data_IF_728065724100
#
_entry.id   IF_728065724100
#
_cell.length_a   1.000
_cell.length_b   1.000
_cell.length_c   1.000
_cell.angle_alpha   90.00
_cell.angle_beta   90.00
_cell.angle_gamma   90.00
#
_symmetry.space_group_name_H-M   'P 1'
#
loop_
_entity.id
_entity.type
_entity.pdbx_description
1 polymer ?
#
# COMPACT_ATOMS: atom_id res chain seq x y z
N UNK A 1 -6.63 3.63 2.77
CA UNK A 1 -6.72 2.12 2.97
C UNK A 1 -5.41 1.96 4.24
N UNK A 2 -5.79 1.13 4.79
CA UNK A 2 -3.81 1.15 5.89
C UNK A 2 -2.79 0.88 4.68
N UNK A 3 -1.70 1.13 4.67
CA UNK A 3 -0.59 0.83 4.01
C UNK A 3 0.14 -0.05 4.03
N UNK A 4 -0.04 -1.20 4.76
CA UNK A 4 0.33 -2.27 5.13
C UNK A 4 -0.58 -2.98 3.89
N UNK A 5 -2.09 -2.71 3.49
CA UNK A 5 -2.65 -3.63 2.30
C UNK A 5 -2.08 -3.05 0.84
N UNK A 6 -1.52 -1.76 1.34
CA UNK A 6 -0.98 -0.93 -0.31
C UNK A 6 0.45 -1.87 -0.41
N UNK A 7 1.11 -1.87 0.76
CA UNK A 7 2.26 -2.74 0.31
C UNK A 7 2.50 -4.32 -0.01
N UNK A 8 1.44 -5.07 0.76
CA UNK A 8 1.89 -6.04 0.43
C UNK A 8 0.59 -6.37 -1.19
N UNK A 9 -0.35 -5.71 -1.23
CA UNK A 9 -0.78 -5.36 -2.24
C UNK A 9 0.37 -5.10 -4.14
N UNK A 10 0.99 -4.13 -4.05
CA UNK A 10 2.25 -3.90 -4.41
C UNK A 10 2.88 -4.70 -4.91
N UNK A 11 3.63 -5.73 -3.64
CA UNK A 11 4.06 -7.01 -3.86
C UNK A 11 3.57 -7.99 -4.46
N UNK A 12 2.28 -8.29 -4.79
CA UNK A 12 1.65 -9.05 -5.55
C UNK A 12 1.69 -8.64 -6.78
N UNK A 13 1.10 -7.74 -7.44
CA UNK A 13 1.43 -6.74 -8.94
C UNK A 13 2.82 -6.99 -9.27
N UNK A 14 3.57 -6.43 -8.34
CA UNK A 14 4.88 -6.47 -8.78
C UNK A 14 5.44 -7.86 -8.57
N UNK A 15 5.11 -8.69 -8.06
CA UNK A 15 5.45 -9.79 -8.13
C UNK A 15 5.03 -10.67 -9.66
N UNK A 16 3.46 -10.53 -10.29
CA UNK A 16 3.29 -10.62 -11.14
C UNK A 16 3.64 -10.41 -12.72
N UNK A 17 4.16 -8.62 -12.67
CA UNK A 17 3.87 -8.18 -13.70
C UNK A 17 5.80 -8.34 -14.08
N UNK A 18 5.95 -8.47 -15.77
CA UNK A 18 6.92 -8.17 -16.57
C UNK A 18 8.11 -8.30 -16.19
N UNK A 19 8.07 -6.65 -15.23
CA UNK A 19 9.43 -6.10 -15.18
C UNK A 19 8.92 -4.88 -14.47
N UNK A 20 9.86 -4.17 -13.94
CA UNK A 20 9.93 -2.99 -13.00
C UNK A 20 8.88 -1.62 -13.48
N UNK A 21 9.01 -0.91 -14.80
CA UNK A 21 8.08 0.14 -14.81
C UNK A 21 6.45 -0.76 -15.43
N UNK A 22 6.69 -2.15 -15.53
CA UNK A 22 5.40 -1.97 -15.58
C UNK A 22 4.58 -2.48 -13.93
N UNK A 23 5.75 -2.56 -13.48
CA UNK A 23 5.19 -3.17 -11.95
C UNK A 23 5.07 -1.68 -11.23
N UNK A 24 5.56 -0.54 -11.32
CA UNK A 24 4.83 0.60 -11.00
C UNK A 24 3.68 1.03 -11.44
N UNK A 25 3.44 1.15 -12.35
CA UNK A 25 2.45 1.61 -13.02
C UNK A 25 1.42 0.46 -12.67
N UNK A 26 1.45 -0.74 -12.23
CA UNK A 26 0.71 -1.61 -12.00
C UNK A 26 0.32 -1.67 -10.48
N UNK A 27 1.30 -1.35 -9.60
CA UNK A 27 1.24 -1.06 -8.65
C UNK A 27 0.15 0.64 -7.96
N UNK A 28 0.27 2.06 -8.87
CA UNK A 28 -0.19 3.08 -8.78
C UNK A 28 -1.87 2.20 -8.81
N UNK A 29 -2.03 1.63 -9.95
CA UNK A 29 -3.28 1.34 -10.54
C UNK A 29 -3.62 0.72 -9.02
N UNK A 30 -3.35 -0.28 -8.83
CA UNK A 30 -3.63 -1.09 -7.42
C UNK A 30 -3.63 -0.35 -6.29
N UNK A 31 -3.39 0.67 -6.51
CA UNK A 31 -3.57 1.70 -4.98
C UNK A 31 -5.02 2.36 -5.19
N UNK A 32 -5.20 2.83 -6.94
CA UNK A 32 -6.82 3.33 -6.91
C UNK A 32 -8.00 2.25 -6.41
N UNK A 33 -7.64 1.33 -7.06
CA UNK A 33 -8.51 -0.10 -6.84
C UNK A 33 -8.45 0.16 -5.71
N UNK A 34 -7.82 -0.47 -5.25
CA UNK A 34 -8.05 -0.12 -2.96
C UNK A 34 -8.96 0.95 -2.45
N UNK A 35 -8.49 1.91 -3.07
CA UNK A 35 -9.17 2.45 -2.43
C UNK A 35 -10.73 2.90 -2.93
N UNK A 36 -10.94 2.57 -4.26
CA UNK A 36 -12.14 2.43 -4.72
C UNK A 36 -12.95 1.35 -3.74
N UNK A 37 -12.58 0.80 -2.69
CA UNK A 37 -13.52 -0.33 -2.38
C UNK A 37 -13.55 0.23 -1.12
N UNK A 38 -14.74 -0.32 -0.34
CA UNK A 38 -15.29 -0.26 1.40
C UNK A 38 -13.61 -0.36 1.83
N UNK A 39 -13.07 0.69 2.53
CA UNK A 39 -11.90 0.27 3.64
C UNK A 39 -12.00 1.23 5.06
N UNK A 40 -10.71 1.42 5.52
CA UNK A 40 -10.81 1.56 6.86
C UNK A 40 -10.72 3.13 7.06
N UNK A 41 -11.04 4.17 7.30
CA UNK A 41 -10.59 5.79 7.18
C UNK A 41 -11.75 6.34 8.03
N UNK A 42 -12.00 7.58 8.04
CA UNK A 42 -12.52 8.36 8.99
C UNK A 42 -11.68 8.44 10.58
N UNK A 43 -12.40 9.17 11.38
CA UNK A 43 -11.86 9.53 12.38
C UNK A 43 -11.47 11.07 12.89
N UNK A 44 -11.50 11.23 14.21
CA UNK A 44 -10.55 12.51 14.72
C UNK A 44 -8.89 12.17 14.27
N UNK A 45 -8.02 13.31 14.57
CA UNK A 45 -6.95 12.99 14.03
C UNK A 45 -5.78 12.54 14.98
N UNK A 46 -6.46 12.51 16.17
CA UNK A 46 -5.16 11.96 17.06
C UNK A 46 -5.79 10.69 17.42
N UNK A 47 -7.10 10.00 17.31
CA UNK A 47 -7.22 8.49 16.91
C UNK A 47 -6.41 7.72 16.01
N UNK A 48 -6.79 8.73 14.72
CA UNK A 48 -6.00 8.14 13.27
C UNK A 48 -4.66 8.15 13.19
N UNK A 49 -3.76 9.25 14.03
CA UNK A 49 -2.20 8.93 13.99
C UNK A 49 -1.63 7.94 14.82
N UNK A 50 -2.46 7.37 16.20
CA UNK A 50 -1.80 6.19 16.47
C UNK A 50 -1.97 5.07 15.45
N UNK A 51 -2.82 4.75 14.93
CA UNK A 51 -3.08 3.70 14.34
C UNK A 51 -2.26 4.17 12.65
N UNK A 52 -1.68 5.37 12.09
CA UNK A 52 -1.35 5.46 10.78
C UNK A 52 0.06 5.31 11.30
N UNK A 53 0.78 5.80 12.33
CA UNK A 53 2.21 5.47 12.81
C UNK A 53 2.80 3.99 13.18
N UNK A 54 0.95 3.47 13.84
CA UNK A 54 1.48 2.05 13.96
C UNK A 54 1.25 1.12 12.32
N UNK A 55 0.56 1.38 12.16
CA UNK A 55 0.30 1.07 10.55
C UNK A 55 1.56 0.89 9.17
N UNK A 56 2.17 1.88 9.36
CA UNK A 56 3.29 2.77 9.03
C UNK A 56 4.78 1.78 9.42
N UNK A 57 4.69 1.59 10.66
CA UNK A 57 6.21 0.89 10.71
C UNK A 57 5.80 -0.33 10.87
N UNK A 58 4.38 -1.15 10.86
CA UNK A 58 4.33 -2.49 10.19
C UNK A 58 4.16 -2.70 8.87
N UNK A 59 4.06 -1.93 8.27
CA UNK A 59 4.31 -1.71 6.58
C UNK A 59 5.85 -1.38 6.48
N UNK A 60 6.29 -0.96 6.94
CA UNK A 60 7.68 -0.88 7.28
C UNK A 60 8.68 -2.02 6.84
N UNK A 61 8.48 -3.05 8.35
CA UNK A 61 8.60 -4.50 8.16
C UNK A 61 8.02 -5.44 7.38
N UNK A 62 7.12 -5.19 7.41
CA UNK A 62 6.35 -5.87 6.13
C UNK A 62 7.44 -5.88 4.28
N UNK A 63 7.61 -4.14 4.07
CA UNK A 63 8.77 -4.03 2.68
C UNK A 63 9.58 -4.89 3.33
N UNK A 64 10.46 -5.17 4.38
CA UNK A 64 11.38 -5.46 4.79
C UNK A 64 11.36 -7.30 4.93
N UNK A 65 10.53 -8.20 4.96
CA UNK A 65 10.27 -9.45 5.33
C UNK A 65 9.99 -9.79 3.39
N UNK A 66 9.43 -8.78 2.96
CA UNK A 66 9.18 -8.96 1.56
C UNK A 66 10.59 -9.13 0.51
N UNK A 67 10.83 -8.01 0.42
CA UNK A 67 12.48 -8.06 0.04
C UNK A 67 13.09 -8.56 0.29
N UNK A 68 13.48 -9.44 1.38
CA UNK A 68 14.15 -10.57 2.43
C UNK A 68 14.15 -11.70 1.29
N UNK A 69 12.60 -11.92 1.38
CA UNK A 69 12.26 -13.20 1.26
C UNK A 69 11.80 -12.98 -0.63
N UNK A 70 12.03 -12.14 -1.32
CA UNK A 70 11.76 -12.65 -2.68
C UNK A 70 13.10 -12.67 -3.22
N UNK A 71 13.33 -13.34 -4.28
CA UNK A 71 14.58 -13.90 -4.88
C UNK A 71 14.87 -12.57 -5.98
N UNK A 72 16.41 -12.95 -5.59
CA UNK A 72 16.96 -11.38 -6.41
C UNK A 72 16.79 -10.44 -7.87
N UNK A 73 16.14 -11.74 -8.73
CA UNK A 73 15.80 -11.62 -9.96
C UNK A 73 14.29 -10.86 -9.89
N UNK A 74 13.43 -11.07 -9.09
CA UNK A 74 12.47 -10.50 -8.63
C UNK A 74 12.53 -9.29 -7.71
N UNK A 75 13.14 -9.11 -7.12
CA UNK A 75 13.09 -8.35 -6.24
C UNK A 75 12.78 -6.63 -6.78
N UNK A 76 13.41 -6.16 -7.52
CA UNK A 76 13.28 -4.79 -8.31
C UNK A 76 11.98 -4.56 -8.78
N UNK A 77 11.32 -5.34 -9.36
CA UNK A 77 9.94 -5.20 -9.69
C UNK A 77 9.20 -5.50 -8.51
N UNK A 78 9.02 -6.15 -7.16
CA UNK A 78 8.56 -6.56 -6.37
C UNK A 78 8.54 -4.92 -5.67
N UNK A 79 9.67 -4.57 -5.05
CA UNK A 79 9.88 -3.53 -4.61
C UNK A 79 9.60 -2.09 -5.84
N UNK A 80 9.70 -1.88 -6.61
CA UNK A 80 8.98 -0.98 -7.38
C UNK A 80 7.13 -1.18 -7.66
N UNK A 81 6.36 -2.27 -7.50
CA UNK A 81 4.84 -2.51 -7.75
C UNK A 81 5.10 -1.82 -6.31
N UNK A 82 5.42 -2.38 -5.01
CA UNK A 82 5.16 -1.95 -3.47
C UNK A 82 5.44 -0.18 -3.51
N UNK A 83 6.81 0.46 -4.62
CA UNK A 83 6.51 2.00 -4.62
C UNK A 83 5.26 2.51 -5.35
N UNK A 84 5.51 2.21 -6.21
CA UNK A 84 3.81 2.43 -7.07
C UNK A 84 2.54 2.44 -6.33
N UNK A 85 2.51 1.51 -5.42
CA UNK A 85 0.78 1.10 -4.43
C UNK A 85 1.35 2.09 -3.45
N UNK A 86 1.86 3.05 -2.74
CA UNK A 86 2.13 3.34 -1.72
C UNK A 86 2.80 4.99 -2.13
N UNK A 87 2.70 5.16 -3.73
CA UNK A 87 3.23 6.47 -3.69
C UNK A 87 2.27 7.37 -4.03
N UNK A 88 0.73 7.40 -4.04
CA UNK A 88 -0.40 8.16 -4.20
C UNK A 88 -0.64 8.54 -2.34
N UNK A 89 -0.07 7.73 -1.56
CA UNK A 89 -0.16 8.12 -0.04
C UNK A 89 0.38 9.56 0.37
N UNK A 90 1.35 9.61 -0.14
CA UNK A 90 2.58 10.76 0.35
C UNK A 90 1.83 12.08 0.38
N UNK A 91 0.66 11.89 -0.14
CA UNK A 91 -0.51 13.27 0.05
C UNK A 91 -0.54 13.73 1.44
N UNK A 92 -0.36 12.52 2.36
CA UNK A 92 -0.99 12.47 3.85
C UNK A 92 0.27 13.06 4.64
N UNK A 93 1.78 12.60 4.98
CA UNK A 93 3.03 12.65 5.37
C UNK A 93 3.06 14.02 4.34
N UNK A 94 2.75 14.68 3.13
CA UNK A 94 3.77 15.68 2.73
C UNK A 94 2.57 16.83 3.53
N UNK A 95 1.45 16.84 3.62
CA UNK A 95 0.62 17.53 4.56
C UNK A 95 0.75 17.97 5.84
N UNK A 96 1.25 16.45 6.55
CA UNK A 96 1.41 16.66 8.01
C UNK A 96 2.71 17.58 8.23
N UNK A 97 3.77 16.91 7.62
CA UNK A 97 5.20 17.09 8.09
C UNK A 97 5.64 18.45 7.12
N UNK A 98 5.08 18.94 5.77
CA UNK A 98 5.62 19.99 5.02
C UNK A 98 4.25 21.25 4.65
N UNK A 99 2.90 20.96 4.88
CA UNK A 99 1.95 21.65 4.90
C UNK A 99 1.11 21.64 3.92
N UNK A 100 1.67 20.74 2.32
CA UNK A 100 1.21 20.71 1.56
C UNK A 100 1.64 18.60 0.93
N UNK A 101 0.64 19.06 -0.24
CA UNK A 101 0.98 17.55 -0.96
C UNK A 101 1.72 17.70 -2.10
N UNK A 102 2.55 16.70 -2.41
CA UNK A 102 3.63 16.42 -3.46
C UNK A 102 2.86 16.84 -5.19
N UNK A 103 1.59 16.45 -5.03
CA UNK A 103 0.70 16.23 -6.63
C UNK A 103 0.24 17.36 -6.72
N UNK A 104 0.18 17.50 -7.61
CA UNK A 104 -1.06 18.62 -8.00
C UNK A 104 -2.66 18.43 -7.94
N UNK A 105 -3.27 19.60 -7.48
CA UNK A 105 -4.20 19.85 -6.67
C UNK A 105 -5.60 18.90 -7.56
N UNK A 106 -5.66 18.72 -8.67
CA UNK A 106 -6.41 17.41 -9.46
C UNK A 106 -6.06 16.48 -9.20
N UNK A 107 -4.86 16.04 -8.75
CA UNK A 107 -4.64 14.63 -8.04
C UNK A 107 -5.38 14.09 -6.65
N UNK A 108 -5.05 14.96 -6.17
CA UNK A 108 -5.77 14.95 -4.77
C UNK A 108 -6.84 14.96 -4.57
N UNK A 109 -7.55 16.09 -5.75
CA UNK A 109 -9.00 15.58 -5.38
C UNK A 109 -9.55 14.05 -6.01
N UNK A 110 -8.99 14.03 -6.80
CA UNK A 110 -9.21 12.36 -7.37
C UNK A 110 -9.00 11.54 -6.42
N UNK A 111 -8.13 11.96 -5.91
CA UNK A 111 -7.82 10.69 -5.05
C UNK A 111 -8.75 10.75 -3.68
N UNK A 112 -9.20 11.66 -2.90
CA UNK A 112 -10.11 12.19 -2.02
C UNK A 112 -11.20 11.30 -2.95
N UNK A 113 -12.00 11.79 -3.37
CA UNK A 113 -13.01 11.47 -4.52
C UNK A 113 -13.11 9.88 -4.29
N UNK A 114 -12.48 8.95 -4.83
CA UNK A 114 -12.61 7.68 -4.79
C UNK A 114 -12.81 7.07 -3.59
N UNK A 115 -11.77 7.97 -2.61
CA UNK A 115 -11.81 7.05 -1.07
C UNK A 115 -13.28 6.25 -0.89
N UNK A 116 -13.66 5.21 -0.28
CA UNK A 116 -14.86 4.87 0.50
C UNK A 116 -14.46 4.49 1.98
N UNK A 117 -14.58 5.63 3.15
CA UNK A 117 -13.70 5.09 4.25
C UNK A 117 -14.74 4.86 5.36
N UNK A 118 -14.50 4.17 6.26
CA UNK A 118 -15.08 3.89 7.24
C UNK A 118 -14.46 3.08 8.67
N UNK A 119 -14.79 3.77 9.59
CA UNK A 119 -14.11 3.57 10.79
C UNK A 119 -14.50 2.02 11.02
N UNK A 120 -15.60 1.81 10.85
CA UNK A 120 -15.90 0.25 11.34
C UNK A 120 -15.30 -0.44 10.08
N UNK A 121 -14.18 -0.53 9.37
CA UNK A 121 -13.42 -1.43 8.09
C UNK A 121 -12.40 -1.90 9.25
N UNK A 122 -11.95 -1.62 10.27
CA UNK A 122 -10.60 -1.71 10.78
C UNK A 122 -10.18 -3.51 10.89
N UNK A 123 -11.11 -4.42 10.99
CA UNK A 123 -11.42 -5.78 10.53
C UNK A 123 -11.11 -6.36 9.56
N UNK A 124 -11.62 -5.60 8.06
CA UNK A 124 -11.21 -6.30 6.96
C UNK A 124 -10.37 -6.28 6.71
N UNK A 125 -9.65 -4.82 7.27
CA UNK A 125 -8.05 -4.56 6.59
C UNK A 125 -7.42 -5.56 7.18
N UNK A 126 -7.70 -5.78 7.99
CA UNK A 126 -6.23 -7.36 9.03
C UNK A 126 -6.75 -8.61 8.07
N UNK A 127 -8.01 -8.72 8.04
CA UNK A 127 -7.94 -10.09 6.84
C UNK A 127 -7.58 -10.09 5.96
N UNK A 128 -7.75 -8.92 5.16
CA UNK A 128 -7.08 -8.52 3.65
C UNK A 128 -5.68 -8.89 3.63
N UNK A 129 -5.15 -7.75 4.60
CA UNK A 129 -3.52 -7.94 4.98
C UNK A 129 -2.98 -9.50 5.42
N UNK A 130 -3.81 -10.31 6.37
CA UNK A 130 -3.24 -11.58 6.16
C UNK A 130 -3.44 -12.49 5.01
N UNK A 131 -4.32 -12.65 4.30
CA UNK A 131 -4.67 -13.51 3.32
C UNK A 131 -3.19 -12.64 2.21
N UNK A 132 -3.31 -11.63 1.87
CA UNK A 132 -2.03 -11.35 0.76
C UNK A 132 -0.63 -11.56 1.34
N UNK A 133 -0.61 -11.71 2.71
CA UNK A 133 0.93 -12.01 3.90
C UNK A 133 1.14 -13.58 3.35
N UNK A 134 -0.49 -14.48 3.73
CA UNK A 134 -0.62 -15.36 3.29
C UNK A 134 -0.03 -16.02 2.02
N UNK A 135 -0.94 -15.35 0.51
CA UNK A 135 -0.10 -15.56 -0.76
C UNK A 135 0.97 -15.33 -0.84
N UNK A 136 1.70 -14.31 -0.63
CA UNK A 136 3.28 -13.72 -0.96
C UNK A 136 4.16 -15.26 -0.20
N UNK A 137 4.03 -15.42 1.15
CA UNK A 137 4.74 -16.35 1.85
C UNK A 137 4.63 -17.94 0.80
N UNK A 138 3.19 -18.50 0.18
CA UNK A 138 3.46 -19.72 -0.61
C UNK A 138 4.25 -19.49 -1.98
N UNK A 139 3.96 -17.74 -2.61
CA UNK A 139 5.12 -17.65 -3.29
C UNK A 139 6.34 -18.13 -3.49
N UNK A 140 6.89 -17.06 -2.03
CA UNK A 140 8.26 -17.19 -1.69
C UNK A 140 8.48 -18.61 -1.54
N UNK A 141 7.63 -19.93 -1.16
CA UNK A 141 8.29 -20.97 -0.78
C UNK A 141 8.44 -21.59 -2.31
N UNK A 142 7.41 -21.35 -3.35
CA UNK A 142 7.59 -22.03 -4.66
C UNK A 142 8.64 -21.87 -5.21
N UNK A 143 9.17 -20.03 -5.35
CA UNK A 143 10.44 -19.42 -6.01
C UNK A 143 12.29 -19.97 -5.49
N UNK A 144 12.22 -21.07 -4.03
CA UNK A 144 13.48 -20.93 -3.46
C UNK A 144 13.37 -22.70 -4.29
#
# INVERSE_FOLDING_TARGET
MLITNHVLSGALVGAASPGPASALGAGVASHFALDSVPHWGEGVIEDFMHVAVTDGLVGLAAIAVVAARTPRRHRLRVLAGITGACLPDLDKPGRVFFGRSPFPAAVDAFHVRIQRESSRRMPQEVLVALTQAAVLAVLARRSR
#
